data_IF_962973362064
#
_entry.id   IF_962973362064
#
_cell.length_a   1.000
_cell.length_b   1.000
_cell.length_c   1.000
_cell.angle_alpha   90.00
_cell.angle_beta   90.00
_cell.angle_gamma   90.00
#
_symmetry.space_group_name_H-M   'P 1'
#
loop_
_entity.id
_entity.type
_entity.pdbx_description
1 polymer ?
#
# COMPACT_ATOMS: atom_id res chain seq x y z
N UNK A 1 3.30 1.29 -19.13
CA UNK A 1 2.88 0.21 -17.60
C UNK A 1 3.52 0.53 -16.34
N UNK A 2 3.11 -0.51 -15.46
CA UNK A 2 3.97 -0.24 -14.03
C UNK A 2 4.27 -1.13 -14.72
N UNK A 3 5.94 -1.32 -13.96
CA UNK A 3 6.61 -2.73 -13.80
C UNK A 3 5.94 -4.05 -12.88
N UNK A 4 5.40 -3.39 -12.41
CA UNK A 4 4.83 -3.91 -10.98
C UNK A 4 3.07 -4.70 -11.35
N UNK A 5 2.86 -4.74 -12.67
CA UNK A 5 1.75 -4.80 -12.94
C UNK A 5 1.82 -5.81 -14.76
N UNK A 6 1.64 -7.19 -13.94
CA UNK A 6 2.18 -8.23 -15.25
C UNK A 6 0.81 -8.05 -16.01
N UNK A 7 1.20 -8.27 -16.83
CA UNK A 7 0.12 -8.66 -18.96
C UNK A 7 -0.90 -9.55 -18.08
N UNK A 8 -0.39 -10.74 -17.17
CA UNK A 8 -1.47 -11.83 -16.84
C UNK A 8 -2.27 -10.77 -15.80
N UNK A 9 -2.01 -10.05 -15.15
CA UNK A 9 -3.10 -9.40 -14.15
C UNK A 9 -4.46 -8.99 -14.57
N UNK A 10 -5.33 -9.40 -13.52
CA UNK A 10 -6.75 -9.44 -13.99
C UNK A 10 -7.31 -7.83 -13.25
N UNK A 11 -7.47 -7.35 -14.27
CA UNK A 11 -8.23 -5.79 -13.78
C UNK A 11 -9.62 -6.50 -13.04
N UNK A 12 -10.11 -6.27 -11.70
CA UNK A 12 -11.49 -6.39 -11.38
C UNK A 12 -12.39 -5.08 -10.53
N UNK A 13 -11.72 -3.82 -10.75
CA UNK A 13 -11.96 -2.86 -10.56
C UNK A 13 -11.57 -1.41 -11.05
N UNK A 14 -11.99 -0.53 -11.83
CA UNK A 14 -12.07 0.10 -12.60
C UNK A 14 -11.55 1.84 -11.47
N UNK A 15 -12.23 1.82 -10.57
CA UNK A 15 -12.20 3.15 -9.87
C UNK A 15 -12.31 2.68 -8.27
N UNK A 16 -10.91 2.41 -7.37
CA UNK A 16 -9.94 2.68 -7.77
C UNK A 16 -9.52 1.55 -8.55
N UNK A 17 -8.50 2.03 -9.07
CA UNK A 17 -7.86 0.50 -10.39
C UNK A 17 -7.39 -0.52 -9.56
N UNK A 18 -7.44 -1.59 -9.48
CA UNK A 18 -7.44 -3.01 -8.37
C UNK A 18 -7.00 -4.08 -9.55
N UNK A 19 -6.10 -5.07 -9.48
CA UNK A 19 -5.70 -6.05 -10.16
C UNK A 19 -5.31 -6.99 -9.13
N UNK A 20 -6.04 -8.10 -10.05
CA UNK A 20 -5.21 -9.25 -9.22
C UNK A 20 -4.64 -10.30 -10.30
N UNK A 21 -3.82 -10.73 -9.50
CA UNK A 21 -2.59 -11.91 -9.85
C UNK A 21 -3.46 -13.04 -10.84
N UNK A 22 -3.39 -13.11 -11.68
CA UNK A 22 -3.88 -14.55 -12.90
C UNK A 22 -4.16 -15.88 -11.46
N UNK A 23 -3.00 -16.19 -10.89
CA UNK A 23 -2.87 -16.72 -10.02
C UNK A 23 -4.09 -17.12 -8.64
N UNK A 24 -3.84 -15.88 -8.48
CA UNK A 24 -5.22 -15.38 -7.55
C UNK A 24 -6.51 -15.38 -7.54
N UNK A 25 -6.66 -15.00 -9.57
CA UNK A 25 -8.20 -14.59 -10.45
C UNK A 25 -8.51 -15.84 -10.46
N UNK A 26 -8.24 -17.10 -10.60
CA UNK A 26 -8.21 -18.77 -10.77
C UNK A 26 -7.72 -19.36 -9.98
N UNK A 27 -8.16 -19.17 -8.47
CA UNK A 27 -8.02 -19.94 -7.29
C UNK A 27 -9.02 -19.37 -6.27
N UNK A 28 -10.46 -19.80 -6.49
CA UNK A 28 -11.45 -19.86 -5.78
C UNK A 28 -10.71 -19.61 -3.79
N UNK A 29 -10.30 -20.16 -3.18
CA UNK A 29 -10.08 -20.10 -1.70
C UNK A 29 -9.54 -18.53 -2.01
N UNK A 30 -7.86 -18.26 -2.37
CA UNK A 30 -7.50 -16.99 -2.74
C UNK A 30 -8.39 -15.50 -3.07
N UNK A 31 -9.19 -16.03 -4.34
CA UNK A 31 -10.16 -15.00 -4.78
C UNK A 31 -10.63 -14.45 -3.43
N UNK A 32 -11.57 -15.33 -3.04
CA UNK A 32 -12.49 -15.22 -1.62
C UNK A 32 -11.53 -14.05 -0.45
N UNK A 33 -10.00 -14.50 -0.61
CA UNK A 33 -9.31 -13.56 0.48
C UNK A 33 -9.25 -12.42 -0.04
N UNK A 34 -8.85 -12.29 -1.70
CA UNK A 34 -8.84 -10.90 -2.70
C UNK A 34 -10.01 -10.19 -2.09
N UNK A 35 -11.45 -10.80 -2.62
CA UNK A 35 -12.74 -10.38 -2.51
C UNK A 35 -12.69 -9.28 -0.97
N UNK A 36 -12.32 -9.58 0.29
CA UNK A 36 -12.17 -9.12 1.13
C UNK A 36 -11.31 -7.94 1.56
N UNK A 37 -10.03 -7.75 1.06
CA UNK A 37 -9.22 -6.81 0.36
C UNK A 37 -9.84 -6.16 -0.29
N UNK A 38 -10.55 -6.33 -1.89
CA UNK A 38 -10.96 -5.33 -2.70
C UNK A 38 -12.12 -4.63 -1.80
N UNK A 39 -13.16 -5.04 -1.17
CA UNK A 39 -14.17 -4.70 -0.63
C UNK A 39 -13.70 -3.32 0.51
N UNK A 40 -12.85 -3.80 1.54
CA UNK A 40 -12.48 -3.11 2.38
C UNK A 40 -11.00 -1.72 1.48
N UNK A 41 -10.43 -2.11 0.36
CA UNK A 41 -9.92 -1.13 -0.22
C UNK A 41 -11.22 0.00 -0.96
N UNK A 42 -12.21 -0.38 -1.57
CA UNK A 42 -13.08 0.12 -2.40
C UNK A 42 -13.79 1.13 -1.21
N UNK A 43 -14.25 0.61 0.07
CA UNK A 43 -14.76 1.49 0.88
C UNK A 43 -14.06 2.29 1.65
N UNK A 44 -12.72 2.12 2.18
CA UNK A 44 -11.67 2.71 3.08
C UNK A 44 -10.72 4.10 2.20
N UNK A 45 -10.54 3.94 0.93
CA UNK A 45 -9.93 4.65 0.63
C UNK A 45 -10.22 6.18 0.38
N UNK A 46 -11.72 6.48 0.89
CA UNK A 46 -11.94 7.98 0.67
C UNK A 46 -12.06 8.66 1.84
N UNK A 47 -11.84 7.03 3.17
CA UNK A 47 -11.52 8.24 4.43
C UNK A 47 -9.74 8.32 4.72
N UNK A 48 -8.84 7.29 3.79
CA UNK A 48 -7.85 7.25 4.39
C UNK A 48 -7.27 9.18 3.62
N UNK A 49 -8.24 9.43 2.33
CA UNK A 49 -7.82 10.88 1.54
C UNK A 49 -7.83 11.85 2.52
N UNK A 50 -9.02 11.79 3.30
CA UNK A 50 -9.37 12.55 4.18
C UNK A 50 -8.61 13.07 4.96
N UNK A 51 -7.40 11.76 5.90
CA UNK A 51 -6.81 12.17 6.85
C UNK A 51 -4.66 11.77 6.39
N UNK A 52 -4.97 11.78 5.07
CA UNK A 52 -3.58 11.45 4.17
C UNK A 52 -3.38 12.49 2.66
N UNK A 53 -2.38 12.78 3.02
CA UNK A 53 -2.36 13.40 1.43
C UNK A 53 -1.67 12.75 0.49
N UNK A 54 -2.77 11.97 -0.53
CA UNK A 54 -2.20 10.95 -1.22
C UNK A 54 -2.32 11.27 -3.18
N UNK A 55 -1.45 10.68 -3.50
CA UNK A 55 -1.58 11.00 -5.00
C UNK A 55 -2.50 10.63 -5.38
N UNK A 56 -3.27 11.34 -6.53
CA UNK A 56 -4.61 10.57 -7.60
C UNK A 56 -3.77 9.76 -8.15
N UNK A 57 -5.01 8.34 -8.83
CA UNK A 57 -4.52 7.40 -9.49
C UNK A 57 -3.64 5.97 -8.93
N UNK A 58 -3.29 5.82 -7.73
CA UNK A 58 -3.26 4.93 -6.98
C UNK A 58 -3.57 3.36 -7.64
N UNK A 59 -2.48 2.77 -7.98
CA UNK A 59 -3.33 1.40 -8.62
C UNK A 59 -3.16 0.32 -7.42
N UNK A 60 -3.97 -0.69 -6.51
CA UNK A 60 -3.51 -1.88 -6.41
C UNK A 60 -3.36 -3.15 -7.20
N UNK A 61 -2.52 -3.68 -6.53
CA UNK A 61 -2.23 -5.01 -6.85
C UNK A 61 -2.49 -6.15 -5.34
N UNK A 62 -3.24 -6.53 -5.91
CA UNK A 62 -3.26 -8.42 -5.15
C UNK A 62 -2.73 -10.18 -5.23
N UNK A 63 -1.94 -9.67 -4.95
CA UNK A 63 -1.57 -10.93 -5.30
C UNK A 63 -0.50 -11.48 -4.83
N UNK A 64 0.79 -12.76 -4.64
CA UNK A 64 2.01 -12.86 -3.79
C UNK A 64 2.50 -12.16 -3.92
N UNK A 65 2.89 -11.80 -2.44
CA UNK A 65 4.35 -10.71 -2.29
C UNK A 65 5.49 -11.17 -2.22
N UNK A 66 6.99 -11.20 -2.66
CA UNK A 66 7.95 -11.75 -2.69
C UNK A 66 8.40 -11.18 -1.33
N UNK A 67 9.72 -12.19 -0.94
CA UNK A 67 10.57 -11.76 0.60
C UNK A 67 9.69 -11.89 1.60
N UNK A 68 10.56 -11.43 2.43
CA UNK A 68 9.76 -11.11 4.07
C UNK A 68 8.94 -9.69 3.86
N UNK A 69 8.53 -9.23 2.88
CA UNK A 69 7.53 -8.03 3.35
C UNK A 69 6.24 -8.55 2.99
N UNK A 70 5.22 -7.72 3.35
CA UNK A 70 4.04 -8.21 3.31
C UNK A 70 2.59 -6.74 1.98
N UNK A 71 3.34 -6.13 1.94
CA UNK A 71 3.12 -5.11 1.08
C UNK A 71 3.70 -4.21 0.90
N UNK A 72 4.01 -3.38 -0.65
CA UNK A 72 4.95 -2.64 -1.36
C UNK A 72 4.04 -1.44 -1.32
N UNK A 73 5.11 -0.19 -2.00
CA UNK A 73 4.64 1.10 -2.51
C UNK A 73 6.07 1.35 -3.41
N UNK A 74 5.59 1.43 -4.62
CA UNK A 74 6.14 1.98 -5.64
C UNK A 74 5.81 3.47 -5.95
N UNK A 75 6.38 4.51 -5.42
CA UNK A 75 6.22 6.02 -5.81
C UNK A 75 6.51 6.62 -7.17
N UNK A 76 7.26 5.74 -8.35
CA UNK A 76 7.17 6.29 -9.57
C UNK A 76 5.92 5.52 -10.33
N UNK A 77 5.49 4.69 -9.76
CA UNK A 77 4.61 3.84 -10.62
C UNK A 77 3.07 3.91 -10.11
N UNK A 78 2.91 4.33 -9.05
CA UNK A 78 1.93 4.74 -7.78
C UNK A 78 1.20 3.51 -7.85
N UNK A 79 2.20 2.16 -7.67
CA UNK A 79 1.10 0.86 -7.53
C UNK A 79 1.28 0.75 -6.20
N UNK A 80 0.67 0.40 -5.07
CA UNK A 80 0.52 -0.19 -3.86
C UNK A 80 0.19 -1.75 -3.94
N UNK A 81 0.69 -2.77 -3.46
CA UNK A 81 0.50 -4.12 -3.77
C UNK A 81 0.57 -4.32 -1.79
N UNK A 82 -0.16 -6.09 -2.19
CA UNK A 82 -0.79 -6.30 -0.67
C UNK A 82 -0.91 -8.07 -1.19
N UNK A 83 -0.35 -8.85 -0.07
CA UNK A 83 -0.27 -10.27 -0.33
C UNK A 83 -1.52 -10.47 0.48
N UNK A 84 -2.20 -11.36 -0.79
CA UNK A 84 -3.52 -11.56 -0.81
C UNK A 84 -3.67 -12.74 0.99
N UNK A 85 -2.82 -13.44 1.17
CA UNK A 85 -3.21 -14.05 2.50
C UNK A 85 -2.89 -13.28 3.56
N UNK A 86 -2.73 -12.06 3.69
CA UNK A 86 -2.25 -11.06 4.67
C UNK A 86 -3.80 -11.42 5.73
N UNK A 87 -3.74 -11.43 6.80
CA UNK A 87 -5.11 -11.59 7.78
C UNK A 87 -5.39 -9.80 8.33
N UNK A 88 -4.07 -9.55 8.54
CA UNK A 88 -3.69 -8.06 9.03
C UNK A 88 -3.91 -6.94 7.93
N UNK A 89 -4.51 -7.30 6.56
CA UNK A 89 -4.32 -6.53 5.75
C UNK A 89 -4.86 -4.83 5.55
N UNK A 90 -5.27 -4.48 6.57
CA UNK A 90 -5.83 -3.07 6.87
C UNK A 90 -4.79 -2.37 7.46
N UNK A 91 -4.13 -3.44 8.48
CA UNK A 91 -2.66 -2.91 9.27
C UNK A 91 -1.72 -2.61 8.00
N UNK A 92 -1.35 -3.23 7.06
CA UNK A 92 -0.35 -2.89 5.88
C UNK A 92 -1.13 -1.96 5.22
N UNK A 93 -2.34 -1.98 4.61
CA UNK A 93 -2.78 -0.76 3.88
C UNK A 93 -2.50 0.48 4.19
N UNK A 94 -2.57 0.50 5.65
CA UNK A 94 -2.49 2.02 6.56
C UNK A 94 -0.41 2.21 5.99
N UNK A 95 -0.03 1.52 6.30
CA UNK A 95 1.40 1.05 6.37
C UNK A 95 2.17 1.83 4.82
N UNK A 96 1.29 1.22 3.66
CA UNK A 96 1.63 1.47 2.55
C UNK A 96 1.24 3.06 1.99
N UNK A 97 -0.06 3.27 2.68
CA UNK A 97 -0.30 4.52 2.25
C UNK A 97 0.01 5.39 2.81
N UNK A 98 1.10 5.38 3.90
CA UNK A 98 1.76 6.50 4.63
C UNK A 98 2.54 6.80 3.43
N UNK A 99 3.72 5.53 2.85
CA UNK A 99 4.67 5.70 1.95
C UNK A 99 4.69 6.44 0.74
N UNK A 100 3.12 6.11 0.37
CA UNK A 100 2.12 6.88 -0.84
C UNK A 100 2.08 8.29 -0.61
N UNK A 101 1.85 8.37 0.60
CA UNK A 101 1.67 9.72 1.48
C UNK A 101 3.05 11.04 1.39
N UNK A 102 4.12 9.85 2.04
CA UNK A 102 5.54 10.67 2.40
C UNK A 102 6.44 10.57 0.72
N UNK A 103 6.04 10.33 -0.36
CA UNK A 103 6.35 10.37 -1.59
C UNK A 103 5.53 11.45 -2.16
N UNK A 104 4.33 11.67 -2.52
CA UNK A 104 3.38 12.29 -2.56
C UNK A 104 3.92 13.84 -2.17
N UNK A 105 3.99 14.12 -0.71
CA UNK A 105 4.07 15.45 -0.14
C UNK A 105 5.83 15.94 -0.31
N UNK A 106 6.57 14.84 -1.20
CA UNK A 106 7.94 14.67 -1.19
C UNK A 106 8.84 15.02 -0.19
N UNK A 107 8.43 14.43 0.87
CA UNK A 107 8.94 13.82 2.54
C UNK A 107 9.70 13.19 2.77
N UNK A 108 9.36 11.95 1.62
CA UNK A 108 10.46 10.78 1.29
C UNK A 108 10.80 10.99 -0.25
N UNK A 109 12.16 11.23 -0.79
CA UNK A 109 12.19 11.18 -2.56
C UNK A 109 13.55 10.15 -2.85
N UNK A 110 14.03 9.77 -3.70
CA UNK A 110 14.64 8.75 -4.28
C UNK A 110 15.28 9.62 -5.37
N UNK A 111 16.70 9.69 -5.80
CA UNK A 111 17.15 10.16 -6.71
C UNK A 111 18.32 9.42 -6.84
N UNK A 112 18.92 8.88 -8.16
CA UNK A 112 19.68 7.88 -8.68
C UNK A 112 20.06 6.99 -7.68
N UNK A 113 18.78 6.53 -7.39
CA UNK A 113 19.24 5.15 -6.04
C UNK A 113 19.55 5.52 -4.85
N UNK A 114 19.68 6.99 -4.44
CA UNK A 114 19.80 7.65 -3.36
C UNK A 114 18.44 7.77 -2.65
N UNK A 115 18.35 7.77 -1.30
CA UNK A 115 17.20 8.50 -0.62
C UNK A 115 17.67 9.57 0.34
N UNK A 116 16.54 10.57 -0.12
CA UNK A 116 16.18 11.94 0.75
C UNK A 116 15.11 11.62 1.70
N UNK A 117 15.14 12.01 3.17
CA UNK A 117 14.17 12.17 4.00
C UNK A 117 14.20 13.78 4.65
N UNK A 118 13.24 14.42 4.36
CA UNK A 118 13.16 15.78 4.71
C UNK A 118 14.01 17.22 3.89
N UNK A 119 14.54 16.60 2.76
CA UNK A 119 15.45 16.94 1.76
C UNK A 119 17.05 16.64 2.22
N UNK A 120 16.92 16.07 3.15
CA UNK A 120 18.50 15.77 3.93
C UNK A 120 18.50 14.23 3.13
N UNK A 121 20.35 14.20 2.75
CA UNK A 121 20.54 12.62 2.36
C UNK A 121 20.69 11.58 3.14
N UNK A 122 20.22 10.72 2.84
CA UNK A 122 20.05 9.35 4.09
C UNK A 122 21.10 8.42 3.61
N UNK A 123 20.92 7.81 2.86
CA UNK A 123 21.76 6.64 1.88
C UNK A 123 21.46 6.19 0.71
N UNK A 124 22.28 4.76 0.32
CA UNK A 124 22.16 4.67 -0.79
C UNK A 124 20.84 3.17 -0.59
N UNK A 125 20.14 2.49 -1.54
CA UNK A 125 19.47 1.66 -1.60
C UNK A 125 20.57 0.32 -1.62
N UNK A 126 20.27 -0.80 -0.23
CA UNK A 126 20.74 -1.75 -0.29
C UNK A 126 21.11 -2.08 1.03
N UNK A 127 20.25 -1.91 2.01
CA UNK A 127 20.51 -2.16 3.40
C UNK A 127 20.14 -3.16 3.63
N UNK A 128 20.77 -4.31 5.09
CA UNK A 128 20.22 -5.12 5.54
C UNK A 128 18.56 -4.98 6.17
N UNK A 129 17.91 -5.91 6.47
CA UNK A 129 16.31 -5.66 7.41
C UNK A 129 16.57 -5.03 8.18
N UNK A 130 17.64 -5.02 9.66
CA UNK A 130 17.23 -4.30 10.35
C UNK A 130 17.83 -2.73 10.11
N UNK A 131 18.73 -2.53 9.16
CA UNK A 131 18.57 -1.05 8.47
C UNK A 131 17.79 -0.74 8.06
N UNK A 132 16.93 -1.54 7.08
CA UNK A 132 15.87 -0.56 6.64
C UNK A 132 14.85 -0.39 7.20
N UNK A 133 14.19 -1.23 8.56
CA UNK A 133 13.60 -0.92 9.60
C UNK A 133 13.71 0.50 9.93
N UNK A 134 15.15 0.63 10.53
CA UNK A 134 15.17 2.26 11.04
C UNK A 134 15.63 2.82 10.42
N UNK A 135 14.97 3.31 8.88
CA UNK A 135 15.03 4.31 8.07
C UNK A 135 14.14 5.13 8.37
N UNK A 136 14.22 6.71 8.66
CA UNK A 136 12.99 7.45 8.82
C UNK A 136 11.32 7.35 8.89
N UNK A 137 11.48 7.02 7.23
CA UNK A 137 9.69 6.61 6.67
C UNK A 137 9.34 5.19 7.25
N UNK A 138 10.48 4.42 7.17
CA UNK A 138 10.00 3.08 7.75
C UNK A 138 9.40 3.47 9.38
N UNK A 139 9.98 3.80 10.16
CA UNK A 139 9.90 4.41 11.99
C UNK A 139 8.58 5.26 11.36
N UNK A 140 8.54 5.55 11.04
CA UNK A 140 7.21 6.82 11.06
C UNK A 140 6.04 6.26 10.28
N UNK A 141 5.99 5.03 9.23
CA UNK A 141 5.10 4.32 8.98
C UNK A 141 4.49 3.33 10.09
N UNK A 142 5.77 2.65 10.44
CA UNK A 142 5.21 1.82 11.84
C UNK A 142 4.56 1.74 12.53
N UNK A 143 5.43 3.43 13.17
CA UNK A 143 4.81 4.04 14.34
C UNK A 143 3.19 4.87 14.11
N UNK A 144 2.87 5.03 12.68
CA UNK A 144 1.77 5.41 12.45
C UNK A 144 0.93 4.82 11.95
N UNK A 145 0.96 3.49 11.89
CA UNK A 145 -0.02 2.64 11.08
C UNK A 145 -1.09 1.89 11.51
N UNK A 146 -1.21 1.73 13.07
CA UNK A 146 -2.02 1.40 13.93
C UNK A 146 -2.85 2.33 14.27
N UNK A 147 -2.61 3.46 14.65
CA UNK A 147 -3.74 5.08 14.98
C UNK A 147 -4.29 5.60 13.55
N UNK A 148 -3.74 5.03 12.35
CA UNK A 148 -4.59 5.72 10.72
C UNK A 148 -5.51 4.55 10.84
N UNK A 149 -5.26 3.15 10.90
CA UNK A 149 -6.29 2.13 10.72
C UNK A 149 -7.23 2.16 11.57
N UNK A 150 -7.30 2.83 13.11
CA UNK A 150 -8.06 2.86 13.59
C UNK A 150 -9.08 4.12 13.62
N UNK A 151 -8.12 4.96 12.95
CA UNK A 151 -9.04 6.26 12.80
C UNK A 151 -9.83 6.05 11.30
N UNK A 152 -9.44 5.45 10.49
CA UNK A 152 -10.26 5.07 9.32
C UNK A 152 -11.20 4.36 9.40
N UNK A 153 -11.15 3.02 10.41
CA UNK A 153 -11.89 2.03 10.83
C UNK A 153 -13.45 2.68 12.01
N UNK A 154 -12.93 3.60 12.18
CA UNK A 154 -14.13 4.72 13.29
C UNK A 154 -14.91 5.65 12.59
N UNK A 155 -14.22 6.33 11.65
CA UNK A 155 -14.73 6.88 10.49
C UNK A 155 -15.58 6.03 9.59
N UNK A 156 -15.41 5.18 9.10
CA UNK A 156 -16.02 4.01 8.41
C UNK A 156 -17.32 3.60 9.13
N UNK A 157 -17.55 3.31 10.37
CA UNK A 157 -18.61 3.00 11.32
C UNK A 157 -19.54 3.98 11.50
N UNK A 158 -18.95 5.34 11.62
CA UNK A 158 -19.67 6.42 11.89
C UNK A 158 -20.54 6.84 10.89
N UNK A 159 -20.34 6.49 9.00
CA UNK A 159 -20.53 6.12 8.41
C UNK A 159 -21.26 5.60 7.57
N UNK A 160 -22.17 4.85 8.30
CA UNK A 160 -22.76 2.93 7.89
C UNK A 160 -22.19 2.38 7.27
N UNK A 161 -20.68 2.57 6.76
CA UNK A 161 -20.37 1.78 6.07
C UNK A 161 -20.20 -0.02 6.64
N UNK A 162 -20.87 -0.48 5.78
CA UNK A 162 -20.91 -2.13 6.06
C UNK A 162 -19.83 -2.92 5.67
N UNK A 163 -18.99 -3.24 6.65
CA UNK A 163 -17.27 -4.40 6.55
C UNK A 163 -17.57 -5.21 5.51
#
# INVERSE_FOLDING_TARGET
MSHYIKGSDKLVCKSPAIYVSSQVFYNKDLYDKAAKQIKFIKKSLKFYKTILSLPKGITFRLGSVKGSVNGYYVGKSKVLGLDVKLVDYSLVLSHELIHASQFYTKKLNVKQGTFYWNGSKVGRKGTTFNSYRNQPWEVEAYDGQADLTRKVIEAMMSSNVDF
#
